data_IF_042620506782
#
_entry.id   IF_042620506782
#
_cell.length_a   1.000
_cell.length_b   1.000
_cell.length_c   1.000
_cell.angle_alpha   90.00
_cell.angle_beta   90.00
_cell.angle_gamma   90.00
#
_symmetry.space_group_name_H-M   'P 1'
#
loop_
_entity.id
_entity.type
_entity.pdbx_description
1 polymer ?
#
# COMPACT_ATOMS: atom_id res chain seq x y z
N UNK A 1 -2.70 5.68 4.25
CA UNK A 1 -3.75 6.34 3.32
C UNK A 1 -5.04 5.26 2.76
N UNK A 2 -6.29 5.69 3.26
CA UNK A 2 -7.30 5.19 2.54
C UNK A 2 -7.73 5.67 1.19
N UNK A 3 -6.92 4.34 0.19
CA UNK A 3 -7.89 5.34 -1.13
C UNK A 3 -9.10 4.85 -1.22
N UNK A 4 -9.99 5.02 -1.18
CA UNK A 4 -11.80 5.34 -1.13
C UNK A 4 -11.88 4.42 -2.55
N UNK A 5 -12.58 4.04 -2.62
CA UNK A 5 -13.32 2.94 -3.81
C UNK A 5 -13.93 4.26 -4.57
N UNK A 6 -13.44 4.48 -5.59
CA UNK A 6 -13.96 5.39 -6.84
C UNK A 6 -15.15 5.21 -7.19
N UNK A 7 -15.84 3.83 -7.00
CA UNK A 7 -16.89 3.52 -7.67
C UNK A 7 -18.04 3.66 -6.11
N UNK A 8 -18.10 3.74 -4.86
CA UNK A 8 -18.53 4.27 -3.94
C UNK A 8 -19.71 4.75 -4.60
N UNK A 9 -19.51 6.34 -5.13
CA UNK A 9 -20.46 7.14 -5.12
C UNK A 9 -21.23 6.99 -6.42
N UNK A 10 -21.23 5.84 -7.71
CA UNK A 10 -21.74 5.71 -8.44
C UNK A 10 -22.61 4.90 -8.13
N UNK A 11 -22.32 3.53 -7.05
CA UNK A 11 -23.32 2.77 -6.77
C UNK A 11 -24.16 3.27 -5.90
N UNK A 12 -24.18 4.31 -5.09
CA UNK A 12 -25.11 4.85 -4.03
C UNK A 12 -25.96 5.59 -5.25
N UNK A 13 -25.75 6.24 -5.93
CA UNK A 13 -26.61 7.38 -7.02
C UNK A 13 -27.20 6.12 -7.79
N UNK A 14 -26.69 5.02 -7.68
CA UNK A 14 -27.88 4.16 -9.07
C UNK A 14 -28.74 3.24 -7.92
N UNK A 15 -28.48 2.97 -6.65
CA UNK A 15 -29.76 2.86 -5.64
C UNK A 15 -30.36 3.91 -5.67
N UNK A 16 -30.04 5.61 -5.15
CA UNK A 16 -30.81 6.15 -4.88
C UNK A 16 -31.96 6.51 -6.64
N UNK A 17 -31.34 6.56 -7.37
CA UNK A 17 -32.33 6.24 -8.74
C UNK A 17 -33.21 5.00 -9.02
N UNK A 18 -33.17 4.28 -8.31
CA UNK A 18 -33.85 3.34 -8.52
C UNK A 18 -35.22 3.17 -7.60
N UNK A 19 -34.54 3.41 -6.13
CA UNK A 19 -35.33 3.98 -4.57
C UNK A 19 -36.72 5.44 -5.21
N UNK A 20 -35.88 6.34 -6.39
CA UNK A 20 -37.05 7.24 -6.54
C UNK A 20 -37.26 7.33 -7.85
N UNK A 21 -37.20 6.15 -8.38
CA UNK A 21 -38.63 5.72 -9.70
C UNK A 21 -39.50 4.57 -8.74
N UNK A 22 -39.33 4.36 -7.24
CA UNK A 22 -40.09 3.00 -6.95
C UNK A 22 -40.96 3.99 -6.23
N UNK A 23 -40.76 5.29 -5.80
CA UNK A 23 -41.12 6.40 -4.89
C UNK A 23 -42.13 7.35 -5.65
N UNK A 24 -41.91 7.38 -7.00
CA UNK A 24 -42.54 8.21 -8.16
C UNK A 24 -43.38 7.03 -8.47
N UNK A 25 -43.57 6.06 -8.65
CA UNK A 25 -44.19 4.76 -9.33
C UNK A 25 -45.23 4.50 -8.32
N UNK A 26 -45.19 4.68 -6.98
CA UNK A 26 -46.05 4.23 -5.95
C UNK A 26 -46.70 5.91 -5.96
N UNK A 27 -46.23 7.12 -5.76
CA UNK A 27 -46.95 8.79 -5.51
C UNK A 27 -47.89 9.17 -7.31
N UNK A 28 -47.25 8.71 -7.81
CA UNK A 28 -47.14 9.87 -8.70
C UNK A 28 -47.38 11.24 -8.74
N UNK A 29 -46.68 11.68 -7.74
CA UNK A 29 -46.72 12.83 -7.82
C UNK A 29 -45.47 13.66 -8.24
N UNK A 30 -45.99 14.77 -9.37
CA UNK A 30 -45.09 15.67 -9.49
C UNK A 30 -43.79 16.20 -8.65
N UNK A 31 -43.66 16.07 -7.66
CA UNK A 31 -42.70 16.46 -6.81
C UNK A 31 -41.40 15.34 -6.88
N UNK A 32 -42.11 13.42 -6.72
CA UNK A 32 -41.36 12.54 -6.96
C UNK A 32 -40.77 12.96 -8.60
N UNK A 33 -41.63 13.08 -9.38
CA UNK A 33 -40.96 13.22 -10.65
C UNK A 33 -39.55 13.63 -10.71
N UNK A 34 -39.84 15.24 -10.22
CA UNK A 34 -38.99 16.36 -10.38
C UNK A 34 -37.26 15.82 -9.53
N UNK A 35 -37.99 15.06 -7.86
CA UNK A 35 -36.60 14.64 -7.56
C UNK A 35 -36.18 13.26 -8.37
N UNK A 36 -36.55 12.45 -9.24
CA UNK A 36 -36.00 11.24 -9.72
C UNK A 36 -35.60 11.86 -11.09
N UNK A 37 -36.02 12.87 -11.55
CA UNK A 37 -35.19 13.27 -12.98
C UNK A 37 -33.87 14.03 -12.33
N UNK A 38 -33.89 14.67 -11.02
CA UNK A 38 -32.71 15.30 -10.69
C UNK A 38 -31.78 14.55 -10.50
N UNK A 39 -31.79 12.85 -9.42
CA UNK A 39 -31.00 12.03 -9.14
C UNK A 39 -30.77 11.20 -10.36
N UNK A 40 -31.17 11.29 -11.63
CA UNK A 40 -30.95 10.62 -12.63
C UNK A 40 -29.91 11.07 -13.42
N UNK A 41 -30.31 12.60 -13.53
CA UNK A 41 -29.49 13.79 -14.09
C UNK A 41 -27.88 13.84 -13.31
N UNK A 42 -28.29 13.71 -12.08
CA UNK A 42 -26.74 13.62 -11.53
C UNK A 42 -26.09 12.20 -11.59
N UNK A 43 -26.49 11.25 -11.69
CA UNK A 43 -26.05 9.61 -12.03
C UNK A 43 -25.18 9.43 -13.01
N UNK A 44 -26.23 10.28 -14.28
CA UNK A 44 -25.82 10.68 -15.70
C UNK A 44 -24.56 11.12 -16.00
N UNK A 45 -24.13 12.53 -14.97
CA UNK A 45 -23.42 13.12 -14.82
C UNK A 45 -22.26 12.46 -14.16
N UNK A 46 -22.39 11.95 -12.92
CA UNK A 46 -21.38 11.05 -12.44
C UNK A 46 -20.37 10.18 -13.36
N UNK A 47 -21.31 9.29 -14.05
CA UNK A 47 -20.87 8.53 -14.63
C UNK A 47 -20.08 9.14 -15.79
N UNK A 48 -20.19 9.87 -16.55
CA UNK A 48 -19.60 11.01 -17.78
C UNK A 48 -18.07 11.07 -17.05
N UNK A 49 -17.96 11.23 -15.67
CA UNK A 49 -16.72 12.04 -15.35
C UNK A 49 -15.83 10.70 -14.90
N UNK A 50 -16.56 9.44 -14.43
CA UNK A 50 -15.96 8.05 -14.26
C UNK A 50 -15.36 7.35 -15.20
N UNK A 51 -16.06 7.59 -16.53
CA UNK A 51 -15.76 6.16 -17.86
C UNK A 51 -14.81 6.84 -18.75
N UNK A 52 -14.48 7.75 -18.49
CA UNK A 52 -12.98 8.02 -19.28
C UNK A 52 -11.61 8.18 -18.34
N UNK A 53 -10.41 7.60 -18.55
CA UNK A 53 -8.97 8.12 -18.47
C UNK A 53 -8.46 8.30 -19.66
N UNK A 54 -7.91 9.52 -19.55
CA UNK A 54 -6.22 10.17 -20.62
C UNK A 54 -4.98 9.17 -20.28
N UNK A 55 -4.72 8.41 -21.34
CA UNK A 55 -3.35 7.57 -21.65
C UNK A 55 -2.38 8.47 -22.42
N UNK A 56 -1.68 8.53 -22.09
CA UNK A 56 -1.06 9.38 -23.37
C UNK A 56 -1.87 10.37 -23.48
N UNK A 57 -1.80 10.52 -25.34
CA UNK A 57 -2.68 11.65 -26.05
C UNK A 57 -4.08 11.02 -26.00
N UNK A 58 -4.62 10.46 -25.56
CA UNK A 58 -5.99 9.48 -26.33
C UNK A 58 -6.71 9.03 -24.99
N UNK A 59 -8.11 9.38 -25.38
CA UNK A 59 -9.24 9.25 -24.10
C UNK A 59 -9.68 7.86 -24.37
N UNK A 60 -9.73 6.64 -23.32
CA UNK A 60 -10.17 5.54 -22.82
C UNK A 60 -11.09 5.90 -22.14
N UNK A 61 -12.23 5.06 -22.77
CA UNK A 61 -13.47 4.95 -22.47
C UNK A 61 -14.26 3.91 -21.81
N UNK A 62 -14.50 3.52 -20.69
CA UNK A 62 -15.65 2.37 -20.69
C UNK A 62 -14.99 1.78 -19.25
N UNK A 63 -15.24 1.22 -18.24
CA UNK A 63 -14.84 0.61 -17.46
C UNK A 63 -13.99 -0.72 -17.50
N UNK A 64 -14.22 -1.53 -18.60
CA UNK A 64 -13.44 -2.46 -18.82
C UNK A 64 -12.45 -1.77 -19.27
N UNK A 65 -12.17 -1.09 -20.49
CA UNK A 65 -11.28 -0.78 -21.14
C UNK A 65 -10.18 0.29 -19.86
N UNK A 66 -10.58 0.87 -19.15
CA UNK A 66 -10.06 1.67 -17.94
C UNK A 66 -8.87 0.79 -16.71
N UNK A 67 -10.05 -0.11 -16.77
CA UNK A 67 -9.10 -1.41 -16.14
C UNK A 67 -8.31 -1.69 -16.51
N UNK A 68 -8.38 -2.71 -17.90
CA UNK A 68 -7.01 -3.03 -18.70
C UNK A 68 -5.74 -1.96 -18.51
N UNK A 69 -6.41 -0.77 -19.17
CA UNK A 69 -4.97 0.02 -19.29
C UNK A 69 -4.54 -0.05 -18.02
N UNK A 70 -5.18 0.29 -16.65
CA UNK A 70 -4.65 0.10 -15.27
C UNK A 70 -4.11 -1.00 -14.79
N UNK A 71 -4.34 -1.92 -15.13
CA UNK A 71 -4.08 -3.34 -15.14
C UNK A 71 -2.27 -3.25 -15.91
N UNK A 72 -2.08 -2.71 -16.88
CA UNK A 72 -1.02 -2.51 -18.30
C UNK A 72 -0.16 -1.77 -17.69
N UNK A 73 -0.78 -0.67 -17.37
CA UNK A 73 -0.02 0.50 -16.50
C UNK A 73 0.86 0.16 -15.39
N UNK A 74 0.14 -0.95 -14.59
CA UNK A 74 0.73 -1.04 -13.10
C UNK A 74 1.54 -1.98 -13.22
N UNK A 75 0.98 -3.67 -14.62
CA UNK A 75 2.11 -4.23 -14.76
C UNK A 75 3.44 -3.75 -15.47
N UNK A 76 3.64 -3.00 -16.10
CA UNK A 76 4.56 -2.24 -16.55
C UNK A 76 5.51 -1.13 -16.11
N UNK A 77 4.51 -0.85 -14.98
CA UNK A 77 5.38 0.07 -13.63
C UNK A 77 6.22 -1.36 -12.99
N UNK A 78 5.40 -1.89 -12.34
CA UNK A 78 5.91 -2.86 -11.69
C UNK A 78 7.44 -4.38 -12.47
N UNK A 79 6.81 -3.92 -13.97
CA UNK A 79 7.87 -5.20 -14.79
C UNK A 79 9.02 -4.21 -15.50
N UNK A 80 9.15 -2.70 -15.36
CA UNK A 80 10.02 -2.19 -15.47
C UNK A 80 11.01 -1.87 -14.58
N UNK A 81 11.72 -2.75 -14.55
CA UNK A 81 13.28 -2.41 -13.44
C UNK A 81 12.99 -3.57 -12.22
N UNK A 82 13.19 -4.66 -12.76
CA UNK A 82 14.37 -5.13 -11.94
C UNK A 82 15.54 -4.17 -12.69
N UNK A 83 15.76 -3.25 -11.79
CA UNK A 83 16.87 -2.59 -11.63
C UNK A 83 17.98 -3.51 -12.32
N UNK A 84 18.45 -3.75 -13.01
CA UNK A 84 19.79 -5.41 -12.52
C UNK A 84 20.74 -3.95 -11.87
N UNK A 85 20.38 -4.22 -10.38
CA UNK A 85 20.91 -3.44 -9.59
C UNK A 85 22.32 -4.44 -9.27
N UNK A 86 23.40 -3.43 -9.83
CA UNK A 86 24.38 -3.99 -9.91
C UNK A 86 25.41 -4.26 -8.94
N UNK A 87 25.37 -4.90 -8.58
CA UNK A 87 25.61 -5.79 -7.15
C UNK A 87 27.12 -5.91 -7.61
N UNK A 88 27.66 -5.70 -8.38
CA UNK A 88 29.39 -5.30 -8.79
C UNK A 88 29.46 -4.36 -7.73
N UNK A 89 28.82 -3.26 -7.15
CA UNK A 89 29.25 -2.47 -5.79
C UNK A 89 29.32 -2.97 -4.85
N UNK A 90 28.76 -4.10 -4.54
CA UNK A 90 28.75 -5.05 -3.30
C UNK A 90 29.90 -5.95 -3.14
N UNK A 91 30.56 -6.24 -4.47
CA UNK A 91 31.74 -6.62 -4.43
C UNK A 91 33.05 -6.22 -3.67
N UNK A 92 32.91 -4.39 -3.72
CA UNK A 92 33.15 -3.56 -3.43
C UNK A 92 33.63 -3.72 -1.78
N UNK A 93 32.67 -3.93 -1.03
CA UNK A 93 32.65 -4.29 0.44
C UNK A 93 33.69 -5.05 0.75
N UNK A 94 35.05 -5.14 1.71
CA UNK A 94 35.65 -5.67 2.31
C UNK A 94 34.81 -7.22 3.03
N UNK A 95 35.31 -8.06 2.77
CA UNK A 95 34.91 -9.41 3.99
C UNK A 95 35.86 -9.09 5.06
N UNK A 96 34.62 -8.35 5.88
CA UNK A 96 35.82 -8.09 7.12
C UNK A 96 35.42 -9.55 8.81
N UNK A 97 34.29 -10.18 7.80
CA UNK A 97 34.10 -10.89 9.27
C UNK A 97 34.56 -12.51 8.43
N UNK A 98 35.15 -12.87 8.77
CA UNK A 98 35.73 -14.27 8.42
C UNK A 98 34.70 -16.00 8.86
N UNK A 99 34.65 -16.31 8.34
CA UNK A 99 33.69 -17.86 8.52
C UNK A 99 34.33 -18.67 9.94
N UNK A 100 35.36 -18.00 10.31
CA UNK A 100 36.01 -18.18 11.73
C UNK A 100 35.66 -17.35 12.81
N UNK A 101 34.92 -16.04 12.22
CA UNK A 101 34.56 -15.14 13.47
C UNK A 101 33.33 -16.01 13.31
N UNK A 102 32.39 -16.00 12.49
CA UNK A 102 30.98 -16.35 12.60
C UNK A 102 31.16 -17.46 13.52
N UNK A 103 31.64 -18.54 13.44
CA UNK A 103 31.70 -19.59 14.26
C UNK A 103 32.40 -19.39 15.57
N UNK A 104 32.75 -18.43 16.30
CA UNK A 104 32.88 -17.90 17.72
C UNK A 104 31.86 -17.72 17.83
N UNK A 105 31.41 -16.60 17.06
CA UNK A 105 30.22 -15.99 17.73
C UNK A 105 28.73 -16.63 17.97
N UNK A 106 28.78 -18.09 17.17
CA UNK A 106 27.61 -18.86 17.29
C UNK A 106 27.72 -19.72 18.47
N UNK A 107 28.72 -20.01 18.41
CA UNK A 107 29.56 -21.10 19.23
C UNK A 107 28.76 -21.09 21.28
N UNK A 108 28.25 -21.45 21.74
CA UNK A 108 28.25 -21.79 23.25
C UNK A 108 29.41 -21.57 23.72
N UNK A 109 29.20 -20.17 24.51
CA UNK A 109 30.16 -20.02 25.93
C UNK A 109 30.68 -21.11 26.25
N UNK A 110 32.09 -21.27 26.99
CA UNK A 110 32.09 -22.13 27.48
C UNK A 110 32.39 -21.93 28.88
N UNK A 111 32.11 -22.98 30.12
CA UNK A 111 31.98 -22.63 31.60
C UNK A 111 33.21 -21.62 31.99
N UNK A 112 34.52 -21.79 31.43
CA UNK A 112 35.57 -21.15 31.98
C UNK A 112 35.38 -19.55 31.88
N UNK A 113 35.18 -19.37 30.36
CA UNK A 113 34.33 -17.64 29.85
C UNK A 113 33.32 -17.12 31.23
N UNK A 114 32.16 -17.92 30.74
CA UNK A 114 31.03 -17.34 31.75
C UNK A 114 31.96 -17.16 33.43
N UNK A 115 32.55 -17.99 33.92
CA UNK A 115 33.28 -17.62 35.19
C UNK A 115 34.44 -16.32 35.30
N UNK A 116 34.93 -16.45 33.92
CA UNK A 116 36.48 -15.51 34.15
C UNK A 116 35.25 -13.93 33.73
N UNK A 117 34.70 -13.24 32.70
CA UNK A 117 33.21 -12.62 32.34
C UNK A 117 32.70 -12.25 33.62
N UNK A 118 32.14 -12.99 34.58
CA UNK A 118 31.34 -12.82 35.62
C UNK A 118 32.76 -12.54 36.92
N UNK A 119 33.32 -12.46 36.72
CA UNK A 119 34.75 -12.34 37.27
C UNK A 119 35.14 -10.80 36.91
N UNK A 120 35.40 -10.64 35.84
CA UNK A 120 35.66 -9.02 35.63
C UNK A 120 34.42 -8.11 35.65
N UNK A 121 33.48 -8.77 35.27
CA UNK A 121 32.20 -7.86 35.77
C UNK A 121 32.34 -7.20 36.69
N UNK A 122 32.43 -8.53 37.99
CA UNK A 122 32.43 -8.04 39.74
C UNK A 122 33.59 -6.72 39.77
N UNK A 123 34.85 -7.56 39.27
CA UNK A 123 36.13 -6.51 39.45
C UNK A 123 35.65 -4.95 39.10
N UNK A 124 35.18 -4.93 38.00
CA UNK A 124 34.22 -3.35 37.18
C UNK A 124 34.16 -2.94 38.10
N UNK A 125 32.79 -3.51 38.82
CA UNK A 125 31.77 -3.35 39.73
C UNK A 125 32.90 -2.35 41.03
N UNK A 126 33.49 -3.42 41.99
CA UNK A 126 34.13 -3.23 42.48
C UNK A 126 35.22 -2.21 42.34
N UNK A 127 35.66 -1.76 41.55
CA UNK A 127 36.59 -0.28 40.76
C UNK A 127 36.01 0.96 40.73
N UNK A 128 34.55 0.99 40.78
CA UNK A 128 33.75 2.33 41.02
C UNK A 128 34.46 2.86 42.26
N UNK A 129 34.80 4.14 42.49
CA UNK A 129 35.17 4.49 43.39
C UNK A 129 33.93 5.08 44.39
N UNK A 130 32.94 4.69 45.23
CA UNK A 130 32.04 4.80 46.26
C UNK A 130 32.32 6.58 45.87
N UNK A 131 32.12 7.40 44.81
CA UNK A 131 31.68 8.74 45.15
C UNK A 131 30.93 9.04 46.34
N UNK A 132 31.29 9.38 47.24
CA UNK A 132 30.27 10.09 48.45
C UNK A 132 30.99 11.34 49.02
#
# INVERSE_FOLDING_TARGET
MKIGNIFEKSQQLEKEAEQSEEKYMKSMDPIDRINMNRIKAELITHHKHIHRIKVDENWIEGDDNIGIAAVEFYHDLFSEGKNMVDNSLLDLIPNCISEQDNQILIRDPTTEEIKQAVKQNIEARCRLPEEL
#
